data_IF_950065440079
#
_entry.id   IF_950065440079
#
_cell.length_a   1.000
_cell.length_b   1.000
_cell.length_c   1.000
_cell.angle_alpha   90.00
_cell.angle_beta   90.00
_cell.angle_gamma   90.00
#
_symmetry.space_group_name_H-M   'P 1'
#
loop_
_entity.id
_entity.type
_entity.pdbx_description
1 polymer ?
#
# COMPACT_ATOMS: atom_id res chain seq x y z
N UNK A 1 -11.93 -30.46 -67.28
CA UNK A 1 -13.18 -29.68 -67.13
C UNK A 1 -13.52 -29.78 -66.01
N UNK A 2 -13.44 -28.19 -65.32
CA UNK A 2 -13.99 -27.07 -65.25
C UNK A 2 -15.51 -27.50 -64.81
N UNK A 3 -15.94 -26.65 -64.30
CA UNK A 3 -15.14 -25.04 -63.57
C UNK A 3 -15.29 -24.29 -62.16
N UNK A 4 -14.91 -23.32 -62.19
CA UNK A 4 -14.94 -23.32 -60.38
C UNK A 4 -15.88 -21.44 -60.27
N UNK A 5 -15.45 -21.31 -58.87
CA UNK A 5 -15.87 -19.35 -58.49
C UNK A 5 -17.17 -19.71 -58.01
N UNK A 6 -17.32 -18.73 -56.80
CA UNK A 6 -18.39 -17.85 -56.67
C UNK A 6 -17.19 -17.05 -55.15
N UNK A 7 -16.93 -16.63 -55.54
CA UNK A 7 -16.73 -14.79 -54.04
C UNK A 7 -18.05 -15.24 -53.74
N UNK A 8 -18.32 -14.69 -52.19
CA UNK A 8 -19.12 -13.60 -51.36
C UNK A 8 -18.24 -12.90 -50.22
N UNK A 9 -18.09 -11.65 -50.59
CA UNK A 9 -17.59 -11.06 -49.35
C UNK A 9 -19.43 -10.24 -48.72
N UNK A 10 -18.94 -10.25 -47.41
CA UNK A 10 -19.34 -9.29 -46.29
C UNK A 10 -20.69 -8.58 -46.49
N UNK A 11 -22.00 -8.85 -45.94
CA UNK A 11 -23.11 -8.94 -45.42
C UNK A 11 -23.00 -8.44 -43.87
N UNK A 12 -22.71 -6.99 -43.65
CA UNK A 12 -23.09 -6.58 -42.07
C UNK A 12 -24.45 -6.51 -41.96
N UNK A 13 -24.54 -7.08 -40.35
CA UNK A 13 -25.79 -7.00 -39.70
C UNK A 13 -25.52 -5.90 -38.49
N UNK A 14 -26.39 -4.50 -38.62
CA UNK A 14 -26.47 -3.91 -37.46
C UNK A 14 -28.00 -3.65 -36.67
N UNK A 15 -28.31 -3.07 -35.79
CA UNK A 15 -29.26 -3.21 -35.12
C UNK A 15 -29.59 -4.65 -33.98
N UNK A 16 -29.23 -4.32 -32.76
CA UNK A 16 -29.64 -5.32 -31.49
C UNK A 16 -29.05 -4.39 -30.20
N UNK A 17 -29.66 -3.50 -30.49
CA UNK A 17 -29.75 -2.29 -28.86
C UNK A 17 -30.66 -2.79 -28.30
N UNK A 18 -30.45 -3.59 -27.15
CA UNK A 18 -30.48 -4.26 -25.74
C UNK A 18 -29.62 -4.50 -25.30
N UNK A 19 -29.16 -3.28 -24.07
CA UNK A 19 -27.94 -3.55 -23.05
C UNK A 19 -28.36 -4.32 -22.27
N UNK A 20 -27.26 -5.55 -21.58
CA UNK A 20 -28.03 -5.92 -20.30
C UNK A 20 -27.91 -4.65 -19.44
N UNK A 21 -29.25 -4.12 -18.66
CA UNK A 21 -29.42 -3.95 -17.52
C UNK A 21 -28.38 -3.24 -16.46
N UNK A 22 -28.62 -2.73 -15.45
CA UNK A 22 -27.69 -1.72 -15.00
C UNK A 22 -26.96 -3.09 -14.15
N UNK A 23 -25.24 -3.59 -14.34
CA UNK A 23 -24.48 -4.42 -13.87
C UNK A 23 -24.38 -3.33 -12.26
N UNK A 24 -25.15 -3.73 -10.96
CA UNK A 24 -24.52 -2.83 -9.77
C UNK A 24 -23.74 -2.43 -9.80
N UNK A 25 -22.90 -1.41 -9.45
CA UNK A 25 -21.44 -1.10 -9.74
C UNK A 25 -20.89 -1.78 -8.29
N UNK A 26 -20.48 -2.23 -8.23
CA UNK A 26 -19.35 -3.11 -7.31
C UNK A 26 -18.86 -2.37 -6.00
N UNK A 27 -19.17 -1.57 -4.97
CA UNK A 27 -18.57 -0.89 -4.00
C UNK A 27 -18.17 -1.48 -3.18
N UNK A 28 -17.17 -0.96 -2.49
CA UNK A 28 -17.04 -1.20 -1.20
C UNK A 28 -18.26 -0.65 -0.18
N UNK A 29 -18.54 -1.22 0.86
CA UNK A 29 -19.68 -0.86 2.25
C UNK A 29 -19.08 0.50 2.71
N UNK A 30 -19.54 1.38 3.56
CA UNK A 30 -19.14 2.51 3.78
C UNK A 30 -18.65 2.40 5.68
N UNK A 31 -18.53 1.11 5.99
CA UNK A 31 -18.42 0.11 7.22
C UNK A 31 -17.14 -0.13 6.53
N UNK A 32 -16.57 -0.50 5.69
CA UNK A 32 -15.07 -0.98 5.29
C UNK A 32 -14.75 0.51 4.61
N UNK A 33 -15.18 1.36 4.18
CA UNK A 33 -14.37 2.57 4.17
C UNK A 33 -13.80 3.42 5.34
N UNK A 34 -15.21 3.92 5.89
CA UNK A 34 -14.93 4.27 7.15
C UNK A 34 -13.80 3.30 8.50
N UNK A 35 -13.73 2.45 8.07
CA UNK A 35 -12.99 1.58 8.78
C UNK A 35 -11.36 1.63 8.33
N UNK A 36 -11.35 1.64 7.43
CA UNK A 36 -10.06 2.37 6.35
C UNK A 36 -9.53 3.69 7.00
N UNK A 37 -9.95 4.69 7.08
CA UNK A 37 -10.29 5.96 6.97
C UNK A 37 -9.78 6.48 8.70
N UNK A 38 -10.53 5.61 9.44
CA UNK A 38 -10.51 5.29 10.90
C UNK A 38 -9.30 4.88 11.76
N UNK A 39 -8.08 4.38 10.26
CA UNK A 39 -6.81 4.06 10.91
C UNK A 39 -6.24 4.76 11.85
N UNK A 40 -5.62 5.11 13.10
CA UNK A 40 -4.51 5.82 13.48
C UNK A 40 -3.28 5.51 13.38
N UNK A 41 -2.63 6.82 13.26
CA UNK A 41 -0.89 6.32 12.79
C UNK A 41 -0.34 5.75 13.82
N UNK A 42 -0.56 5.86 15.36
CA UNK A 42 -0.22 4.78 16.42
C UNK A 42 -0.52 3.55 16.57
N UNK A 43 -1.60 3.12 15.57
CA UNK A 43 -2.34 1.98 15.38
C UNK A 43 -1.08 1.21 14.27
N UNK A 44 -0.79 2.08 13.18
CA UNK A 44 0.22 1.08 12.26
C UNK A 44 1.41 0.98 12.42
N UNK A 45 1.66 2.36 13.21
CA UNK A 45 3.38 2.12 13.89
C UNK A 45 3.07 0.87 14.55
N UNK A 46 2.32 -0.07 15.14
CA UNK A 46 2.47 -1.31 16.40
C UNK A 46 2.39 -2.76 15.23
N UNK A 47 2.24 -2.27 14.23
CA UNK A 47 2.45 -3.09 13.07
C UNK A 47 3.25 -3.16 12.32
N UNK A 48 4.53 -2.71 12.55
CA UNK A 48 5.57 -2.19 11.80
C UNK A 48 6.90 -3.36 12.36
N UNK A 49 6.45 -4.52 11.71
CA UNK A 49 7.50 -5.98 12.18
C UNK A 49 7.58 -6.48 11.57
N UNK A 50 8.22 -7.77 11.55
CA UNK A 50 8.15 -8.90 10.85
C UNK A 50 7.71 -10.42 11.11
N UNK A 51 6.77 -11.08 10.27
CA UNK A 51 6.47 -12.33 11.10
C UNK A 51 7.22 -13.30 10.23
N UNK A 52 7.93 -14.54 10.34
CA UNK A 52 8.53 -15.77 9.77
C UNK A 52 7.89 -16.67 10.64
N UNK A 53 6.84 -17.79 9.11
CA UNK A 53 6.36 -18.97 9.51
C UNK A 53 6.92 -20.13 8.42
N UNK A 54 6.58 -21.58 9.47
CA UNK A 54 7.08 -22.49 8.05
C UNK A 54 5.76 -23.30 7.85
N UNK A 55 6.09 -22.95 6.09
CA UNK A 55 5.16 -24.41 5.70
C UNK A 55 5.25 -25.72 5.90
N UNK A 56 3.87 -26.08 6.46
CA UNK A 56 3.72 -27.52 7.19
C UNK A 56 2.85 -27.94 6.24
N UNK A 57 3.15 -29.37 5.64
CA UNK A 57 2.29 -30.63 5.28
C UNK A 57 1.02 -30.94 6.22
N UNK A 58 -0.05 -31.51 5.67
CA UNK A 58 -1.28 -32.06 6.83
C UNK A 58 0.09 -33.33 7.55
N UNK A 59 0.89 -34.09 6.95
CA UNK A 59 1.84 -35.13 7.90
C UNK A 59 2.41 -34.53 8.66
N UNK A 60 2.75 -32.86 8.60
CA UNK A 60 4.02 -32.21 9.57
C UNK A 60 5.27 -31.91 8.87
N UNK A 61 5.37 -32.53 7.63
CA UNK A 61 6.77 -32.37 7.12
C UNK A 61 6.82 -30.95 6.56
N UNK A 62 8.20 -30.12 6.71
CA UNK A 62 8.38 -28.60 6.35
C UNK A 62 8.46 -28.89 5.11
N UNK A 63 7.65 -27.92 3.99
CA UNK A 63 7.62 -27.68 2.95
C UNK A 63 8.50 -26.48 2.27
N UNK A 64 8.67 -25.03 3.14
CA UNK A 64 9.16 -23.83 3.05
C UNK A 64 8.76 -22.83 4.08
N UNK A 65 8.80 -21.65 3.41
CA UNK A 65 8.54 -20.79 4.49
C UNK A 65 7.99 -19.82 3.90
N UNK A 66 7.02 -18.78 5.06
CA UNK A 66 6.58 -17.12 4.38
C UNK A 66 6.68 -16.73 5.69
N UNK A 67 7.20 -15.21 5.08
CA UNK A 67 7.54 -14.45 5.62
C UNK A 67 6.99 -12.85 5.12
N UNK A 68 6.65 -12.01 6.12
CA UNK A 68 5.50 -10.84 5.75
C UNK A 68 6.28 -9.64 7.05
N UNK A 69 6.87 -8.72 6.01
CA UNK A 69 7.37 -7.56 6.36
C UNK A 69 6.62 -6.26 6.94
N UNK A 70 6.32 -5.13 7.39
CA UNK A 70 5.71 -4.20 7.66
C UNK A 70 6.90 -3.20 8.01
N UNK A 71 7.20 -2.20 7.04
CA UNK A 71 8.17 -1.22 7.34
C UNK A 71 7.36 0.71 6.91
N UNK A 72 8.12 1.32 7.86
CA UNK A 72 7.86 3.11 6.93
C UNK A 72 8.65 3.19 5.89
N UNK A 73 7.89 3.44 4.69
CA UNK A 73 8.62 3.45 3.28
C UNK A 73 8.47 5.12 3.16
N UNK A 74 8.88 5.65 2.02
CA UNK A 74 8.71 6.95 0.78
C UNK A 74 8.54 6.46 -0.58
N UNK A 75 7.56 7.04 -0.92
CA UNK A 75 7.68 7.12 -2.72
C UNK A 75 7.59 8.64 -2.49
N UNK A 76 6.52 9.30 -3.87
CA UNK A 76 6.26 10.39 -3.51
C UNK A 76 5.83 11.39 -2.15
N UNK A 77 4.79 10.18 -1.40
CA UNK A 77 4.99 10.74 -0.75
C UNK A 77 4.82 9.75 1.23
N UNK A 78 4.87 9.70 2.55
CA UNK A 78 5.01 8.99 3.70
C UNK A 78 4.34 7.80 3.09
N UNK A 79 4.90 6.43 3.27
CA UNK A 79 3.86 5.37 2.87
C UNK A 79 4.34 4.54 3.83
N UNK A 80 3.31 3.25 4.37
CA UNK A 80 3.57 1.93 4.47
C UNK A 80 4.22 0.90 3.17
N UNK A 81 5.69 0.20 3.42
CA UNK A 81 5.93 -1.17 2.22
C UNK A 81 5.53 -2.05 3.57
N UNK A 82 4.65 -3.02 2.64
CA UNK A 82 4.51 -4.33 3.11
C UNK A 82 5.99 -5.16 1.93
N UNK A 83 6.22 -6.24 2.44
CA UNK A 83 6.65 -7.56 1.67
C UNK A 83 6.13 -8.46 2.39
N UNK A 84 5.77 -9.36 1.01
CA UNK A 84 5.20 -10.76 1.95
C UNK A 84 5.73 -12.00 0.67
N UNK A 85 6.44 -12.82 1.40
CA UNK A 85 6.53 -13.76 0.10
C UNK A 85 6.44 -15.08 1.02
N UNK A 86 6.56 -16.09 0.25
CA UNK A 86 5.86 -17.86 0.40
C UNK A 86 7.13 -18.61 -0.70
N UNK A 87 7.86 -19.56 0.13
CA UNK A 87 8.57 -19.74 -1.27
C UNK A 87 8.67 -21.75 -0.22
N UNK A 88 8.53 -22.69 -1.47
CA UNK A 88 8.82 -23.96 -0.93
C UNK A 88 8.64 -24.92 -2.17
N UNK A 89 9.01 -26.31 -2.04
CA UNK A 89 8.11 -27.24 -2.99
C UNK A 89 7.12 -28.14 -2.19
N UNK A 90 5.71 -28.38 -3.26
CA UNK A 90 5.03 -29.12 -2.71
C UNK A 90 5.34 -30.25 -3.88
N UNK A 91 5.10 -31.45 -3.35
CA UNK A 91 5.48 -32.67 -4.10
C UNK A 91 6.92 -32.82 -4.63
N UNK A 92 7.96 -32.01 -4.06
CA UNK A 92 8.92 -31.74 -5.16
C UNK A 92 8.97 -30.74 -5.92
N UNK A 93 7.74 -30.02 -6.70
CA UNK A 93 7.68 -28.95 -7.23
C UNK A 93 7.91 -27.55 -6.66
N UNK A 94 9.34 -27.28 -6.89
CA UNK A 94 8.71 -25.37 -6.12
C UNK A 94 8.03 -24.60 -6.95
N UNK A 95 7.54 -24.08 -5.51
CA UNK A 95 6.44 -22.99 -6.02
C UNK A 95 6.73 -21.68 -4.99
N UNK A 96 6.03 -21.11 -5.05
CA UNK A 96 6.36 -19.61 -4.67
C UNK A 96 5.20 -18.22 -4.74
N UNK A 97 5.17 -17.88 -4.08
CA UNK A 97 4.05 -15.82 -4.04
C UNK A 97 5.58 -15.37 -3.47
N UNK A 98 5.14 -13.85 -3.87
CA UNK A 98 5.85 -12.62 -3.46
C UNK A 98 5.38 -11.23 -3.71
N UNK A 99 4.88 -10.73 -2.39
CA UNK A 99 3.93 -9.55 -3.01
C UNK A 99 5.04 -8.18 -2.28
N UNK A 100 4.93 -6.97 -3.04
CA UNK A 100 5.65 -5.86 -2.47
C UNK A 100 4.67 -5.39 -2.73
N UNK A 101 4.09 -4.33 -1.57
CA UNK A 101 2.86 -3.20 -1.70
C UNK A 101 3.35 -2.09 -0.72
N UNK A 102 3.16 -0.68 -1.24
CA UNK A 102 3.42 0.40 -0.91
C UNK A 102 2.03 1.09 -0.56
N UNK A 103 1.73 1.24 0.63
CA UNK A 103 -0.04 2.01 1.28
C UNK A 103 0.10 2.88 1.37
N UNK A 104 -0.61 4.13 1.70
CA UNK A 104 -0.85 5.44 2.41
C UNK A 104 -1.45 4.33 4.05
N UNK A 105 -1.83 5.32 4.74
CA UNK A 105 -2.32 5.56 6.18
C UNK A 105 -3.67 4.62 6.12
N UNK A 106 -4.50 5.20 5.13
CA UNK A 106 -5.54 4.58 5.19
C UNK A 106 -6.16 3.53 4.10
N UNK A 107 -4.58 2.75 4.02
CA UNK A 107 -4.46 1.42 3.00
C UNK A 107 -4.85 1.55 1.69
N UNK A 108 -4.93 2.82 0.90
CA UNK A 108 -4.68 3.17 -0.06
C UNK A 108 -3.81 2.11 -0.86
N UNK A 109 -3.73 1.28 -1.75
CA UNK A 109 -2.76 0.57 -2.67
C UNK A 109 -2.16 2.05 -3.53
N UNK A 110 -0.90 2.33 -3.51
CA UNK A 110 -0.39 3.01 -4.31
C UNK A 110 0.48 2.40 -5.74
N UNK A 111 1.60 1.49 -4.77
CA UNK A 111 1.98 0.62 -5.92
C UNK A 111 2.06 -0.73 -5.44
N UNK A 112 1.54 -2.16 -5.67
CA UNK A 112 1.86 -3.10 -5.61
C UNK A 112 2.62 -3.96 -6.80
N UNK A 113 3.31 -4.83 -6.56
CA UNK A 113 4.26 -5.84 -7.32
C UNK A 113 3.82 -6.97 -6.99
N UNK A 114 3.01 -8.55 -7.54
CA UNK A 114 2.90 -9.55 -7.15
C UNK A 114 3.24 -10.66 -8.34
N UNK A 115 4.26 -11.35 -8.01
CA UNK A 115 4.70 -12.99 -8.91
C UNK A 115 4.18 -13.96 -7.58
N UNK A 116 3.30 -15.15 -8.83
CA UNK A 116 3.30 -16.13 -8.42
C UNK A 116 4.19 -17.03 -9.32
N UNK A 117 4.58 -18.23 -8.61
CA UNK A 117 5.16 -19.22 -9.63
C UNK A 117 4.91 -21.15 -9.12
N UNK A 118 5.04 -21.44 -10.11
CA UNK A 118 4.89 -22.95 -10.08
C UNK A 118 6.01 -23.65 -10.94
N UNK A 119 6.99 -24.44 -10.72
CA UNK A 119 7.40 -24.97 -11.66
C UNK A 119 7.46 -26.68 -11.76
N UNK A 120 6.63 -26.73 -13.07
CA UNK A 120 6.65 -28.04 -12.92
C UNK A 120 7.75 -28.69 -14.30
N UNK A 121 7.89 -29.92 -14.42
CA UNK A 121 8.48 -30.47 -15.81
C UNK A 121 7.41 -30.38 -16.97
N UNK A 122 7.91 -29.57 -17.99
CA UNK A 122 7.32 -28.64 -19.20
C UNK A 122 6.24 -28.23 -18.96
N UNK A 123 5.75 -27.93 -17.79
CA UNK A 123 4.44 -27.07 -17.75
C UNK A 123 4.29 -25.46 -16.37
N UNK A 124 5.18 -25.11 -16.31
CA UNK A 124 6.15 -24.17 -15.47
C UNK A 124 5.06 -22.92 -15.89
N UNK A 125 4.54 -22.26 -14.61
CA UNK A 125 3.29 -21.28 -14.65
C UNK A 125 4.28 -20.40 -13.88
N UNK A 126 4.37 -18.95 -14.65
CA UNK A 126 5.43 -17.71 -13.72
C UNK A 126 3.83 -16.61 -14.32
N UNK A 127 3.69 -16.14 -13.30
CA UNK A 127 2.37 -14.66 -13.21
C UNK A 127 3.32 -13.54 -12.46
N UNK A 128 2.94 -12.45 -13.39
CA UNK A 128 3.55 -11.41 -12.45
C UNK A 128 2.38 -10.29 -12.68
N UNK A 129 2.08 -9.49 -11.56
CA UNK A 129 1.31 -8.65 -11.88
C UNK A 129 2.05 -7.40 -11.26
N UNK A 130 2.31 -6.14 -11.78
CA UNK A 130 2.56 -4.96 -11.43
C UNK A 130 1.04 -3.99 -11.36
N UNK A 131 0.87 -3.29 -10.43
CA UNK A 131 -0.13 -2.43 -10.43
C UNK A 131 0.22 -0.92 -9.65
N UNK A 132 0.00 0.22 -9.97
CA UNK A 132 -0.09 1.39 -9.69
C UNK A 132 -0.65 2.66 -10.34
N UNK A 133 -0.74 3.38 -9.09
CA UNK A 133 -1.56 4.74 -9.47
C UNK A 133 -0.82 5.97 -10.31
N UNK A 134 -1.60 5.99 -11.38
CA UNK A 134 -0.89 6.83 -12.49
C UNK A 134 -2.60 7.88 -13.18
N UNK A 135 -2.08 9.21 -12.68
CA UNK A 135 -3.54 10.10 -13.60
C UNK A 135 -4.97 9.57 -13.00
N UNK A 136 -4.56 9.72 -11.55
CA UNK A 136 -6.23 9.41 -10.69
C UNK A 136 -6.91 7.92 -11.39
N UNK A 137 -6.05 6.77 -11.78
CA UNK A 137 -6.37 5.62 -12.16
C UNK A 137 -5.20 4.45 -11.50
N UNK A 138 -5.75 3.67 -11.23
CA UNK A 138 -4.83 2.07 -10.97
C UNK A 138 -4.54 1.64 -12.49
N UNK A 139 -3.42 1.52 -12.90
CA UNK A 139 -2.77 0.70 -14.07
C UNK A 139 -2.21 -0.70 -13.55
N UNK A 140 -2.85 -1.35 -14.31
CA UNK A 140 -2.19 -2.64 -13.81
C UNK A 140 -1.97 -3.43 -15.07
N UNK A 141 -0.82 -4.17 -15.02
CA UNK A 141 -0.13 -5.06 -15.99
C UNK A 141 -0.02 -6.19 -15.38
N UNK A 142 -0.27 -7.53 -16.21
CA UNK A 142 -0.39 -8.57 -15.82
C UNK A 142 0.73 -9.45 -17.09
N UNK A 143 1.68 -10.24 -16.63
CA UNK A 143 2.26 -11.23 -17.80
C UNK A 143 1.87 -12.78 -16.90
N UNK A 144 1.97 -13.58 -17.60
CA UNK A 144 1.48 -14.95 -17.57
C UNK A 144 2.34 -15.78 -18.49
N UNK A 145 2.90 -16.50 -17.60
CA UNK A 145 4.09 -17.46 -18.65
C UNK A 145 3.26 -18.44 -18.53
N UNK A 146 3.55 -19.28 -18.88
CA UNK A 146 3.06 -21.00 -19.03
C UNK A 146 4.02 -21.79 -20.38
N UNK A 147 4.95 -22.73 -19.29
CA UNK A 147 5.96 -23.16 -20.42
C UNK A 147 6.84 -22.04 -21.30
N UNK A 148 6.56 -22.44 -22.88
CA UNK A 148 7.25 -21.33 -23.50
C UNK A 148 6.05 -20.19 -24.05
N UNK A 149 4.95 -20.50 -23.70
CA UNK A 149 3.66 -19.17 -24.25
C UNK A 149 3.88 -18.50 -22.51
N UNK A 150 3.70 -16.87 -23.81
CA UNK A 150 3.65 -15.91 -22.84
C UNK A 150 2.37 -14.92 -22.47
N UNK A 151 1.36 -14.39 -21.79
CA UNK A 151 0.75 -14.11 -22.39
C UNK A 151 0.37 -12.49 -21.60
N UNK A 152 -0.04 -11.40 -22.20
CA UNK A 152 -0.03 -9.76 -21.10
C UNK A 152 -1.07 -9.56 -21.47
N UNK A 153 -1.62 -8.88 -20.06
CA UNK A 153 -2.99 -8.24 -19.73
C UNK A 153 -2.92 -6.76 -19.44
N UNK A 154 -3.46 -6.08 -19.88
CA UNK A 154 -3.82 -5.06 -18.63
C UNK A 154 -5.20 -3.72 -18.85
N UNK A 155 -5.08 -3.63 -17.68
CA UNK A 155 -6.69 -2.98 -17.38
C UNK A 155 -5.99 -2.02 -16.61
N UNK A 156 -6.97 -1.10 -16.63
CA UNK A 156 -6.97 0.79 -16.34
C UNK A 156 -8.43 1.08 -15.30
N UNK A 157 -8.61 1.41 -14.05
CA UNK A 157 -9.46 1.48 -12.96
C UNK A 157 -9.44 2.87 -12.80
N UNK A 158 -10.46 3.72 -13.27
CA UNK A 158 -10.56 5.25 -11.98
C UNK A 158 -10.34 4.65 -10.51
N UNK A 159 -9.21 5.73 -10.02
CA UNK A 159 -9.55 4.95 -8.66
C UNK A 159 -11.04 5.44 -7.98
N UNK A 160 -11.74 5.89 -8.53
CA UNK A 160 -13.09 6.44 -7.65
C UNK A 160 -13.87 5.18 -7.62
N UNK A 161 -13.80 4.25 -8.62
CA UNK A 161 -14.47 2.81 -8.30
C UNK A 161 -13.41 2.29 -7.65
N UNK A 162 -12.06 2.36 -7.43
CA UNK A 162 -11.56 1.39 -6.48
C UNK A 162 -11.42 1.74 -5.34
N UNK A 163 -12.34 2.74 -4.60
CA UNK A 163 -12.56 3.27 -3.74
C UNK A 163 -12.74 1.43 -2.50
N UNK A 164 -11.58 1.76 -1.33
CA UNK A 164 -11.72 0.49 -0.52
C UNK A 164 -11.62 -0.49 -1.29
N UNK A 165 -10.34 -0.89 -1.91
CA UNK A 165 -9.87 -1.73 -2.96
C UNK A 165 -8.55 -2.45 -1.58
N UNK A 166 -9.08 -4.01 -1.73
CA UNK A 166 -8.37 -4.34 -0.62
C UNK A 166 -7.36 -5.73 -1.56
N UNK A 167 -6.35 -5.34 -1.65
CA UNK A 167 -5.23 -6.61 -2.86
C UNK A 167 -4.89 -7.54 -1.71
N UNK A 168 -3.60 -7.92 -2.18
CA UNK A 168 -3.03 -9.23 -1.66
C UNK A 168 -2.01 -8.74 -0.04
N UNK A 169 -1.79 -7.27 -0.63
CA UNK A 169 -0.26 -6.70 0.17
C UNK A 169 -1.30 -5.90 1.23
N UNK A 170 -1.92 -5.53 0.73
CA UNK A 170 -2.98 -4.47 1.68
C UNK A 170 -3.99 -5.19 2.51
N UNK A 171 -4.30 -6.53 2.16
CA UNK A 171 -4.91 -7.47 2.94
C UNK A 171 -4.22 -8.28 4.39
N UNK A 172 -3.34 -8.34 4.47
CA UNK A 172 -2.08 -8.67 5.21
C UNK A 172 -2.05 -7.67 6.18
N UNK A 173 -1.74 -6.09 6.28
CA UNK A 173 -1.79 -5.51 6.79
C UNK A 173 -2.93 -4.87 7.39
N UNK A 174 -4.14 -5.34 6.69
CA UNK A 174 -5.97 -4.90 7.13
C UNK A 174 -5.74 -6.02 7.88
N UNK A 175 -5.60 -7.04 8.07
CA UNK A 175 -5.84 -8.41 9.00
C UNK A 175 -5.21 -8.08 10.52
N UNK A 176 -3.65 -7.53 10.53
CA UNK A 176 -3.10 -7.45 11.29
C UNK A 176 -3.77 -6.17 12.35
N UNK A 177 -4.17 -5.40 11.62
CA UNK A 177 -5.19 -4.10 12.18
C UNK A 177 -6.63 -4.28 12.69
N UNK A 178 -6.70 -5.37 12.13
CA UNK A 178 -8.30 -5.83 12.82
C UNK A 178 -7.62 -6.77 14.27
N UNK A 179 -7.03 -7.68 13.69
CA UNK A 179 -6.48 -8.35 14.87
C UNK A 179 -6.55 -7.76 16.21
N UNK A 180 -5.26 -6.18 15.98
CA UNK A 180 -5.05 -5.32 17.53
C UNK A 180 -6.43 -4.71 17.61
N UNK A 181 -7.29 -4.44 16.70
CA UNK A 181 -8.35 -3.82 17.28
C UNK A 181 -9.58 -5.06 18.41
N UNK A 182 -9.07 -6.17 18.19
CA UNK A 182 -10.16 -7.47 18.54
C UNK A 182 -11.61 -7.18 17.77
N UNK A 183 -12.13 -6.56 17.16
CA UNK A 183 -13.12 -5.72 16.56
C UNK A 183 -13.08 -6.16 15.48
N UNK A 184 -14.31 -7.05 14.31
CA UNK A 184 -14.69 -6.92 13.10
C UNK A 184 -15.88 -6.05 13.09
N UNK A 185 -15.94 -5.00 12.37
CA UNK A 185 -17.29 -4.27 12.31
C UNK A 185 -18.43 -5.36 11.21
N UNK A 186 -19.25 -5.30 11.91
CA UNK A 186 -20.54 -5.91 10.72
C UNK A 186 -20.61 -5.60 9.21
N UNK A 187 -20.98 -6.25 8.17
CA UNK A 187 -21.03 -6.22 7.05
C UNK A 187 -19.99 -5.21 6.49
N UNK A 188 -18.50 -5.39 6.17
CA UNK A 188 -17.83 -5.05 5.25
C UNK A 188 -17.06 -5.96 3.94
N UNK A 189 -18.10 -5.39 3.13
CA UNK A 189 -17.65 -5.51 1.91
C UNK A 189 -16.73 -4.77 1.60
N UNK A 190 -15.77 -5.03 0.64
CA UNK A 190 -14.27 -4.25 0.40
C UNK A 190 -14.45 -4.77 -1.15
N UNK A 191 -13.66 -3.77 -1.84
CA UNK A 191 -13.55 -3.84 -3.38
C UNK A 191 -12.33 -4.90 -3.66
N UNK A 192 -11.98 -6.08 -4.32
CA UNK A 192 -10.67 -7.15 -4.85
C UNK A 192 -10.71 -7.10 -5.97
N UNK A 193 -9.82 -7.46 -6.55
CA UNK A 193 -9.56 -7.97 -7.84
C UNK A 193 -9.40 -9.64 -7.98
N UNK A 194 -9.90 -10.36 -9.08
CA UNK A 194 -9.92 -11.13 -9.57
C UNK A 194 -8.86 -11.30 -10.47
N UNK A 195 -8.45 -12.73 -10.64
CA UNK A 195 -7.17 -13.38 -10.83
C UNK A 195 -7.38 -13.23 -13.13
N UNK A 196 -8.39 -12.26 -13.37
CA UNK A 196 -8.66 -12.13 -14.73
C UNK A 196 -9.04 -10.13 -14.48
N UNK A 197 -8.32 -9.70 -13.41
CA UNK A 197 -8.42 -8.48 -13.00
C UNK A 197 -10.05 -7.80 -12.94
N UNK A 198 -11.01 -8.40 -12.93
CA UNK A 198 -11.88 -8.21 -12.59
C UNK A 198 -12.06 -7.23 -10.97
N UNK A 199 -13.50 -6.75 -10.90
CA UNK A 199 -13.92 -5.92 -9.83
C UNK A 199 -14.31 -7.08 -8.79
N UNK A 200 -14.44 -7.53 -8.01
CA UNK A 200 -15.35 -8.48 -7.33
C UNK A 200 -14.74 -8.34 -6.26
N UNK A 201 -15.65 -8.35 -5.06
CA UNK A 201 -16.10 -8.50 -3.19
C UNK A 201 -15.46 -9.24 -2.62
N UNK A 202 -14.50 -8.72 -1.28
CA UNK A 202 -13.69 -9.26 -0.71
C UNK A 202 -14.23 -9.13 1.00
N UNK A 203 -14.39 -9.78 1.65
CA UNK A 203 -14.72 -9.75 3.01
C UNK A 203 -14.15 -10.35 4.19
N UNK A 204 -14.25 -10.05 5.29
CA UNK A 204 -13.64 -10.64 6.63
C UNK A 204 -15.00 -11.75 7.53
N UNK A 205 -14.56 -12.32 8.24
CA UNK A 205 -15.64 -12.56 9.42
C UNK A 205 -14.76 -12.93 10.11
N UNK A 206 -15.00 -12.76 11.64
CA UNK A 206 -14.62 -13.09 12.99
C UNK A 206 -14.56 -14.73 12.87
N UNK A 207 -13.51 -15.22 13.41
CA UNK A 207 -13.20 -16.59 14.01
C UNK A 207 -13.88 -16.99 15.45
N UNK A 208 -13.48 -15.65 15.77
CA UNK A 208 -13.37 -15.81 17.33
C UNK A 208 -12.21 -16.07 18.33
N UNK A 209 -11.77 -16.25 19.37
CA UNK A 209 -11.15 -16.34 20.24
C UNK A 209 -10.81 -17.94 20.43
N UNK A 210 -9.22 -18.50 20.42
CA UNK A 210 -9.09 -19.88 19.81
C UNK A 210 -8.04 -19.57 20.57
N UNK A 211 -7.45 -21.26 21.51
CA UNK A 211 -5.84 -21.65 22.06
C UNK A 211 -5.61 -22.71 21.12
N UNK A 212 -3.98 -21.74 20.50
CA UNK A 212 -3.56 -22.66 20.24
C UNK A 212 -1.91 -23.02 20.09
N UNK A 213 -1.70 -24.89 20.18
CA UNK A 213 -0.16 -24.72 20.54
C UNK A 213 0.88 -24.58 19.69
N UNK A 214 1.79 -23.44 20.28
CA UNK A 214 3.37 -23.44 19.60
C UNK A 214 4.49 -24.03 20.38
N UNK A 215 4.81 -24.87 19.61
CA UNK A 215 5.60 -25.81 20.55
C UNK A 215 4.96 -26.52 21.83
N UNK A 216 5.33 -25.62 23.51
CA UNK A 216 5.02 -26.26 24.38
C UNK A 216 4.14 -25.17 25.46
N UNK A 217 4.40 -24.28 24.26
CA UNK A 217 2.66 -23.03 25.01
C UNK A 217 2.01 -23.15 24.38
N UNK A 218 0.74 -22.53 25.07
CA UNK A 218 -0.60 -22.82 24.19
C UNK A 218 -0.98 -20.97 24.70
N UNK A 219 -0.83 -20.55 23.37
CA UNK A 219 -1.91 -19.07 22.96
C UNK A 219 -2.74 -18.80 22.78
N UNK A 220 -3.32 -17.87 23.58
CA UNK A 220 -4.58 -17.47 22.98
C UNK A 220 -4.59 -16.02 21.89
N UNK A 221 -5.30 -16.78 20.66
CA UNK A 221 -4.96 -16.15 19.21
C UNK A 221 -6.48 -15.38 18.79
N UNK A 222 -6.70 -14.94 18.21
CA UNK A 222 -7.71 -13.72 17.51
C UNK A 222 -7.37 -14.62 16.20
N UNK A 223 -8.51 -15.26 15.78
CA UNK A 223 -8.79 -15.57 14.41
C UNK A 223 -10.16 -15.07 13.28
N UNK A 224 -9.37 -15.25 12.38
CA UNK A 224 -10.55 -14.43 11.28
C UNK A 224 -10.29 -14.81 10.00
N UNK A 225 -11.44 -15.07 9.49
CA UNK A 225 -11.54 -15.47 7.83
C UNK A 225 -11.64 -14.14 6.78
N UNK A 226 -11.12 -14.13 5.78
CA UNK A 226 -10.95 -13.64 4.26
C UNK A 226 -11.67 -14.29 3.45
N UNK A 227 -12.74 -14.05 2.79
CA UNK A 227 -13.14 -14.66 1.52
C UNK A 227 -13.11 -13.72 0.57
N UNK A 228 -12.89 -14.05 -0.78
CA UNK A 228 -12.41 -13.50 -2.07
C UNK A 228 -13.36 -13.95 -2.83
N UNK A 229 -14.43 -13.27 -3.36
CA UNK A 229 -15.70 -13.85 -4.23
C UNK A 229 -14.79 -13.94 -5.83
N UNK A 230 -15.84 -14.91 -6.40
CA UNK A 230 -15.18 -15.12 -8.12
C UNK A 230 -16.18 -15.53 -8.77
N UNK A 231 -15.60 -14.21 -10.24
CA UNK A 231 -16.86 -14.20 -10.93
C UNK A 231 -17.31 -15.97 -12.01
N UNK A 232 -16.25 -16.32 -11.78
CA UNK A 232 -16.49 -17.94 -12.70
C UNK A 232 -15.87 -19.07 -11.97
N UNK A 233 -15.83 -18.93 -10.85
CA UNK A 233 -15.40 -20.20 -9.83
C UNK A 233 -16.22 -20.03 -8.30
N UNK A 234 -15.44 -20.74 -7.17
CA UNK A 234 -15.77 -21.04 -6.23
C UNK A 234 -15.43 -19.82 -5.21
N UNK A 235 -15.96 -19.16 -3.93
CA UNK A 235 -14.79 -18.59 -3.35
C UNK A 235 -13.92 -19.03 -2.71
N UNK A 236 -12.87 -17.94 -2.59
CA UNK A 236 -11.65 -18.57 -1.61
C UNK A 236 -11.26 -18.27 -1.32
N UNK A 237 -11.34 -19.29 0.21
CA UNK A 237 -11.29 -18.79 2.19
C UNK A 237 -9.85 -18.71 2.42
N UNK A 238 -9.18 -17.86 3.31
CA UNK A 238 -8.10 -17.99 4.04
C UNK A 238 -8.52 -18.02 5.79
N UNK A 239 -8.54 -18.67 6.06
CA UNK A 239 -7.56 -18.40 7.70
C UNK A 239 -6.70 -18.27 8.35
N UNK A 240 -6.81 -16.93 8.76
CA UNK A 240 -5.48 -16.55 9.65
C UNK A 240 -5.87 -16.37 11.61
N UNK A 241 -4.92 -16.41 11.95
CA UNK A 241 -4.92 -16.78 13.46
C UNK A 241 -3.69 -15.84 13.90
N UNK A 242 -3.75 -14.64 14.59
CA UNK A 242 -2.94 -13.49 15.47
C UNK A 242 -2.93 -13.54 16.44
N UNK A 243 -1.57 -13.00 17.39
CA UNK A 243 -1.70 -12.90 18.66
C UNK A 243 -2.31 -11.46 18.99
N UNK A 244 -2.35 -10.96 20.29
CA UNK A 244 -3.13 -9.71 20.65
C UNK A 244 -2.06 -8.48 20.19
N UNK A 245 -0.83 -8.14 19.84
CA UNK A 245 0.31 -7.32 19.32
C UNK A 245 0.23 -7.66 17.72
N UNK A 246 -0.40 -8.64 17.33
CA UNK A 246 -0.74 -8.52 16.00
C UNK A 246 0.22 -9.63 15.40
N UNK A 247 1.23 -10.34 15.71
CA UNK A 247 1.84 -11.08 15.00
C UNK A 247 1.11 -12.60 14.69
N UNK A 248 1.97 -12.51 13.43
CA UNK A 248 0.50 -13.94 12.53
C UNK A 248 0.98 -14.89 13.69
N UNK A 249 0.02 -15.74 13.34
CA UNK A 249 0.42 -17.38 14.41
C UNK A 249 0.48 -18.41 13.42
N UNK A 250 -0.42 -17.92 11.88
CA UNK A 250 -1.58 -19.25 11.40
C UNK A 250 -1.88 -18.69 10.39
N UNK A 251 -1.74 -19.15 9.18
CA UNK A 251 -2.43 -18.91 7.80
C UNK A 251 -2.41 -20.22 7.02
N UNK A 252 -3.61 -20.54 6.68
CA UNK A 252 -4.11 -21.54 5.72
C UNK A 252 -5.46 -20.94 4.46
N UNK A 253 -5.19 -21.48 3.50
CA UNK A 253 -6.57 -21.18 2.88
C UNK A 253 -7.11 -22.56 3.10
N UNK A 254 -8.65 -22.83 2.38
CA UNK A 254 -9.29 -23.35 2.73
C UNK A 254 -9.57 -24.48 1.60
N UNK A 255 -9.37 -25.53 1.80
CA UNK A 255 -9.21 -26.54 0.79
C UNK A 255 -7.62 -26.84 0.63
N UNK A 256 -6.70 -26.68 0.88
CA UNK A 256 -5.55 -26.54 1.02
C UNK A 256 -4.58 -27.84 1.92
N UNK A 257 -3.61 -28.48 1.35
CA UNK A 257 -3.17 -29.43 2.11
C UNK A 257 -1.84 -29.12 3.13
N UNK A 258 -1.89 -27.60 2.58
CA UNK A 258 -0.55 -27.01 3.40
C UNK A 258 -1.38 -25.80 4.27
N UNK A 259 0.15 -25.91 5.45
CA UNK A 259 -0.62 -24.72 6.60
C UNK A 259 0.72 -23.84 7.06
N UNK A 260 0.36 -22.56 7.15
CA UNK A 260 1.79 -21.52 7.37
C UNK A 260 1.77 -21.61 8.83
N UNK A 261 2.79 -22.15 9.77
CA UNK A 261 2.19 -21.72 10.87
C UNK A 261 3.72 -21.25 12.05
N UNK A 262 3.64 -20.69 12.69
CA UNK A 262 4.96 -19.89 13.73
C UNK A 262 5.22 -21.12 14.67
N UNK A 263 7.00 -21.65 14.28
CA UNK A 263 7.56 -22.23 15.35
C UNK A 263 8.06 -21.72 16.32
N UNK A 264 8.20 -20.49 16.39
CA UNK A 264 8.88 -19.99 17.83
C UNK A 264 8.12 -18.53 18.21
N UNK A 265 7.46 -18.33 19.35
CA UNK A 265 7.59 -17.09 19.51
C UNK A 265 8.27 -15.74 19.32
N UNK A 266 8.14 -14.48 18.59
CA UNK A 266 9.37 -13.87 18.45
C UNK A 266 9.81 -13.51 19.39
N UNK A 267 10.83 -13.64 19.38
CA UNK A 267 11.78 -13.03 20.90
C UNK A 267 11.13 -11.69 21.61
N UNK A 268 10.68 -11.27 22.28
CA UNK A 268 9.95 -10.09 22.73
C UNK A 268 11.00 -9.03 22.63
N UNK A 269 10.62 -8.22 21.64
CA UNK A 269 11.60 -7.15 21.23
C UNK A 269 11.39 -6.10 22.64
N UNK A 270 12.62 -6.98 23.94
CA UNK A 270 12.29 -5.80 25.27
C UNK A 270 11.66 -4.10 24.30
N UNK A 271 10.89 -3.48 24.99
CA UNK A 271 10.98 -2.08 24.06
C UNK A 271 12.17 -1.30 23.72
N UNK A 272 12.57 -1.25 22.58
CA UNK A 272 14.07 -0.70 22.24
C UNK A 272 13.46 0.24 22.08
N UNK A 273 14.55 1.25 23.31
CA UNK A 273 13.99 2.76 23.23
C UNK A 273 15.30 2.94 22.24
N UNK A 274 14.35 3.00 20.83
CA UNK A 274 15.39 3.89 20.14
C UNK A 274 15.88 5.06 20.21
N UNK A 275 16.83 4.94 21.09
CA UNK A 275 17.63 6.00 21.26
C UNK A 275 18.00 6.60 19.43
N UNK A 276 16.89 7.49 19.21
CA UNK A 276 17.37 8.17 17.77
C UNK A 276 18.88 8.34 17.62
N UNK A 277 19.32 7.44 16.91
CA UNK A 277 20.62 7.83 16.60
C UNK A 277 20.64 9.48 15.74
N UNK A 278 21.46 10.05 15.87
CA UNK A 278 21.01 11.24 15.39
C UNK A 278 21.90 10.90 14.06
N UNK A 279 20.96 11.35 12.94
CA UNK A 279 21.47 11.66 11.69
C UNK A 279 22.41 12.18 11.25
N UNK A 280 23.71 11.89 11.36
CA UNK A 280 24.78 12.21 10.73
C UNK A 280 24.86 12.57 9.23
N UNK A 281 24.04 12.86 8.67
CA UNK A 281 23.62 13.46 7.15
C UNK A 281 24.82 13.93 6.28
N UNK A 282 25.81 14.25 7.28
CA UNK A 282 27.05 15.35 6.89
C UNK A 282 28.26 14.51 6.30
N UNK A 283 27.89 13.41 6.48
CA UNK A 283 29.07 11.89 6.95
C UNK A 283 28.83 10.99 5.73
N UNK A 284 27.25 10.91 5.40
CA UNK A 284 26.87 10.20 4.57
C UNK A 284 26.91 10.81 3.24
N UNK A 285 27.57 10.37 1.72
CA UNK A 285 27.46 10.89 0.79
C UNK A 285 26.39 11.29 -0.24
N UNK A 286 25.38 9.95 -0.11
CA UNK A 286 23.85 10.35 -0.37
C UNK A 286 22.77 11.42 0.34
N UNK A 287 23.08 11.19 1.48
CA UNK A 287 22.12 12.22 2.27
C UNK A 287 22.58 13.56 2.44
N UNK A 288 24.14 13.86 1.78
CA UNK A 288 25.23 15.28 1.73
C UNK A 288 24.64 15.49 0.11
N UNK A 289 24.34 14.81 -1.08
CA UNK A 289 24.08 15.06 -1.85
C UNK A 289 22.40 15.51 -1.72
N UNK A 290 21.53 14.59 -1.45
CA UNK A 290 20.34 14.93 -1.28
C UNK A 290 19.92 16.83 -0.79
N UNK A 291 20.51 16.58 -0.09
CA UNK A 291 20.89 18.43 1.26
C UNK A 291 20.94 19.22 -0.14
N UNK A 292 22.15 18.97 -0.57
CA UNK A 292 23.03 19.81 -1.73
C UNK A 292 22.21 20.22 -2.55
N UNK A 293 21.52 19.56 -3.63
CA UNK A 293 20.30 19.63 -4.35
C UNK A 293 19.33 20.52 -4.10
N UNK A 294 18.30 19.93 -2.87
CA UNK A 294 17.51 20.81 -2.21
C UNK A 294 17.92 21.92 -1.67
N UNK A 295 19.08 22.58 -1.43
CA UNK A 295 19.37 23.69 -0.89
C UNK A 295 19.82 24.27 -2.28
N UNK A 296 19.76 24.29 -3.18
CA UNK A 296 20.00 24.83 -4.19
C UNK A 296 19.17 25.11 -4.94
N UNK A 297 18.04 24.11 -4.87
CA UNK A 297 16.76 24.51 -5.51
C UNK A 297 16.11 25.76 -4.77
N UNK A 298 16.23 25.18 -3.66
CA UNK A 298 15.11 26.13 -2.37
C UNK A 298 16.47 27.99 -2.77
N UNK A 299 17.31 27.91 -2.80
CA UNK A 299 18.50 29.20 -3.08
C UNK A 299 17.64 29.42 -4.46
N UNK A 300 17.80 28.63 -5.65
CA UNK A 300 17.47 29.34 -6.72
C UNK A 300 16.08 29.79 -6.90
N UNK A 301 14.97 29.23 -5.96
CA UNK A 301 13.20 29.76 -5.52
C UNK A 301 13.49 30.80 -5.23
N UNK A 302 13.89 31.10 -4.11
CA UNK A 302 14.52 32.16 -3.51
C UNK A 302 14.78 33.47 -4.25
N UNK A 303 15.80 33.10 -5.11
CA UNK A 303 16.57 34.03 -5.95
C UNK A 303 15.35 34.29 -7.08
N UNK A 304 14.75 33.40 -7.36
CA UNK A 304 13.40 33.82 -8.47
C UNK A 304 12.34 34.58 -8.13
N UNK A 305 11.99 34.30 -6.61
CA UNK A 305 10.73 35.17 -5.92
C UNK A 305 11.43 36.31 -5.87
N UNK A 306 12.82 37.07 -4.92
CA UNK A 306 13.21 37.77 -5.43
C UNK A 306 13.24 38.98 -6.40
N UNK A 307 13.70 38.28 -7.62
CA UNK A 307 13.27 38.43 -9.03
C UNK A 307 12.49 39.34 -9.55
N UNK A 308 11.36 38.55 -9.05
CA UNK A 308 9.50 38.90 -9.51
C UNK A 308 9.10 39.51 -8.63
N UNK A 309 9.99 39.62 -7.19
CA UNK A 309 9.36 40.68 -6.14
C UNK A 309 10.12 42.03 -6.02
N UNK A 310 10.38 42.99 -6.96
CA UNK A 310 11.13 43.77 -6.96
C UNK A 310 11.18 44.96 -5.69
N UNK A 311 9.99 44.97 -5.58
CA UNK A 311 8.77 46.10 -4.38
C UNK A 311 9.38 45.32 -2.87
N UNK A 312 9.93 43.94 -2.72
CA UNK A 312 11.00 44.20 -1.66
C UNK A 312 11.36 44.24 -1.32
N UNK A 313 12.60 44.32 -2.77
CA UNK A 313 14.29 44.93 -1.84
C UNK A 313 14.12 46.54 -2.27
N UNK A 314 13.22 46.96 -2.97
CA UNK A 314 12.67 48.81 -2.25
C UNK A 314 12.28 49.13 -1.16
N UNK A 315 11.69 47.84 -0.63
CA UNK A 315 10.98 48.23 0.79
C UNK A 315 12.06 48.34 1.78
N UNK A 316 12.55 47.39 1.86
CA UNK A 316 13.84 46.80 2.59
C UNK A 316 14.78 48.09 2.30
N UNK A 317 14.96 48.45 1.08
CA UNK A 317 16.04 49.81 0.78
C UNK A 317 15.91 51.07 1.92
N UNK A 318 14.20 51.16 1.15
CA UNK A 318 13.72 52.39 2.76
C UNK A 318 13.53 52.38 3.84
N UNK A 319 13.55 51.00 4.25
CA UNK A 319 13.91 50.78 5.78
C UNK A 319 14.82 50.78 6.37
N UNK A 320 15.79 50.58 5.43
CA UNK A 320 17.51 51.03 6.38
C UNK A 320 17.97 51.97 5.69
N UNK A 321 17.40 53.00 5.04
CA UNK A 321 17.84 54.47 4.43
C UNK A 321 17.16 55.11 5.66
N UNK A 322 15.73 54.58 6.28
CA UNK A 322 15.16 55.54 7.57
C UNK A 322 15.74 55.47 8.40
N UNK A 323 16.02 53.98 9.05
CA UNK A 323 16.95 53.72 9.81
C UNK A 323 17.98 53.93 10.43
N UNK A 324 19.26 54.08 9.27
CA UNK A 324 20.02 54.61 9.13
C UNK A 324 20.23 56.22 9.77
N UNK A 325 19.28 57.33 9.15
CA UNK A 325 18.65 58.56 9.36
C UNK A 325 18.39 59.03 10.64
N UNK A 326 17.27 58.27 11.18
CA UNK A 326 16.80 58.26 12.32
C UNK A 326 17.32 57.86 13.69
N UNK A 327 18.10 56.60 13.12
CA UNK A 327 18.97 56.15 14.52
C UNK A 327 18.64 56.11 15.72
N UNK A 328 16.64 54.87 15.74
CA UNK A 328 16.14 55.23 17.17
C UNK A 328 16.84 54.39 18.37
N UNK A 329 16.53 54.37 19.58
CA UNK A 329 17.07 53.86 20.31
C UNK A 329 16.40 52.30 20.41
N UNK A 330 15.01 52.16 19.77
CA UNK A 330 14.74 51.03 19.74
C UNK A 330 14.64 50.50 18.68
N UNK A 331 15.24 49.60 17.51
CA UNK A 331 15.15 49.52 15.91
C UNK A 331 13.79 48.52 16.17
N UNK A 332 13.26 47.59 17.28
CA UNK A 332 12.23 46.51 16.99
C UNK A 332 11.26 46.97 17.07
N UNK A 333 10.68 48.60 17.79
CA UNK A 333 9.90 49.16 17.60
C UNK A 333 9.31 50.17 16.47
N UNK A 334 10.38 50.60 16.01
CA UNK A 334 10.84 51.13 14.78
C UNK A 334 10.05 50.43 13.84
N UNK A 335 10.89 49.33 13.66
CA UNK A 335 10.37 47.81 12.36
C UNK A 335 9.54 47.44 12.77
N UNK A 336 8.47 47.74 13.60
CA UNK A 336 7.03 47.47 13.43
C UNK A 336 6.14 48.36 12.89
N UNK A 337 6.36 49.86 13.61
CA UNK A 337 5.37 50.65 12.86
C UNK A 337 5.75 50.97 11.37
N UNK A 338 7.20 50.82 10.91
CA UNK A 338 7.50 51.16 9.54
C UNK A 338 6.75 49.69 8.61
N UNK A 339 6.41 48.39 9.24
CA UNK A 339 5.57 47.39 8.53
C UNK A 339 4.89 47.23 8.73
N UNK A 340 3.41 47.44 9.60
CA UNK A 340 2.16 47.68 9.89
C UNK A 340 1.49 48.05 8.76
N UNK A 341 1.58 49.11 8.04
CA UNK A 341 0.75 49.06 7.18
C UNK A 341 1.03 48.47 5.91
N UNK A 342 1.96 47.45 5.41
CA UNK A 342 2.17 46.59 4.82
C UNK A 342 1.57 45.38 5.14
N UNK A 343 1.21 45.20 5.51
CA UNK A 343 0.59 43.88 6.01
C UNK A 343 -0.77 43.78 5.64
N UNK A 344 -1.26 44.70 4.91
CA UNK A 344 -3.19 44.65 4.53
C UNK A 344 -3.74 43.88 3.35
N UNK A 345 -2.60 42.84 2.90
CA UNK A 345 -3.55 42.21 1.88
C UNK A 345 -2.15 40.97 1.70
N UNK A 346 -3.34 40.29 1.78
CA UNK A 346 -3.01 38.23 2.17
C UNK A 346 -4.31 37.80 2.50
N UNK A 347 -5.17 37.09 1.66
CA UNK A 347 -6.17 36.32 2.07
C UNK A 347 -5.31 35.06 3.09
N UNK A 348 -5.89 34.54 3.88
CA UNK A 348 -5.25 33.63 5.50
C UNK A 348 -5.27 32.09 4.13
N UNK A 349 -3.83 31.88 3.81
CA UNK A 349 -3.72 30.39 3.93
C UNK A 349 -2.82 30.27 5.04
N UNK A 350 -3.49 29.20 6.24
CA UNK A 350 -3.29 28.68 6.81
C UNK A 350 -1.62 28.47 7.10
N UNK A 351 -1.11 28.93 8.50
CA UNK A 351 -0.18 28.95 9.16
C UNK A 351 0.15 27.22 8.79
N UNK A 352 1.62 27.03 8.95
CA UNK A 352 2.56 25.93 8.95
C UNK A 352 2.98 25.74 10.12
N UNK A 353 2.55 25.24 11.09
CA UNK A 353 3.75 25.54 11.93
C UNK A 353 4.70 24.64 12.36
N UNK A 354 5.82 25.37 12.65
CA UNK A 354 7.50 24.95 12.72
C UNK A 354 7.45 23.85 13.05
N UNK A 355 7.44 22.37 12.84
CA UNK A 355 7.81 21.06 13.30
C UNK A 355 9.20 21.14 14.15
N UNK A 356 9.58 21.27 15.55
CA UNK A 356 10.66 21.23 16.29
C UNK A 356 11.22 19.84 16.04
N UNK A 357 12.54 19.32 15.88
CA UNK A 357 13.12 18.55 15.58
C UNK A 357 13.22 17.16 16.61
#
# INVERSE_FOLDING_TARGET
MEAPLGEQTAVGYSAGTEGPEHRQELKASDEAVTFMSGIEPAELQKCVFADSLVTVSEGGRELGEFSVTVEFARREQPCMMLHAQSHGAIDDCPCGTAVTAYLTTDLEVLEEDHHEYVKLEGHSVDKRCHMVQRDGKMVIHKVTTVGEEVTEESMSYPMTVLRGLVTEGSSLLLMRLIALRKKMPKNMAFVSLDPGLHIIHTSFRELGQRQLEVRAEVLDVFGMERIIQSMEGSPSTWQCYFLDDGHLVSRVQVGSPVTMRLLELPSKTEKVNFKKIPLVWEEDMQMRSKFLDRKEELKADHSSYLRQHPEIRALISDFLQLLLLRKPDDVFLFAREYFTPFASHHPAEADQEPQSL
#
